data_IF_682106706345
#
_entry.id   IF_682106706345
#
_cell.length_a   1.000
_cell.length_b   1.000
_cell.length_c   1.000
_cell.angle_alpha   90.00
_cell.angle_beta   90.00
_cell.angle_gamma   90.00
#
_symmetry.space_group_name_H-M   'P 1'
#
loop_
_entity.id
_entity.type
_entity.pdbx_description
1 polymer ?
#
# COMPACT_ATOMS: atom_id res chain seq x y z
N UNK A 1 2.01 -38.32 21.19
CA UNK A 1 2.13 -37.09 21.58
C UNK A 1 1.94 -35.96 20.46
N UNK A 2 0.87 -35.53 20.14
CA UNK A 2 0.39 -34.54 19.17
C UNK A 2 0.95 -33.52 19.65
N UNK A 3 1.76 -32.75 18.99
CA UNK A 3 2.06 -31.11 19.89
C UNK A 3 0.51 -29.74 19.22
N UNK A 4 0.89 -29.27 19.82
CA UNK A 4 -0.79 -28.16 20.18
C UNK A 4 0.49 -27.04 18.98
N UNK A 5 -0.62 -26.47 18.22
CA UNK A 5 0.15 -25.82 17.26
C UNK A 5 0.20 -24.06 18.17
N UNK A 6 1.24 -23.14 18.29
CA UNK A 6 1.19 -22.28 19.05
C UNK A 6 0.36 -21.17 18.72
N UNK A 7 -0.76 -20.41 20.13
CA UNK A 7 -1.53 -19.22 19.90
C UNK A 7 -1.30 -18.48 18.94
N UNK A 8 -1.93 -18.57 17.86
CA UNK A 8 -2.14 -17.22 16.56
C UNK A 8 -2.46 -16.34 17.64
N UNK A 9 -1.50 -15.12 17.51
CA UNK A 9 -1.20 -13.76 18.00
C UNK A 9 -2.96 -12.90 17.71
N UNK A 10 -3.46 -12.28 18.45
CA UNK A 10 -4.91 -11.77 18.06
C UNK A 10 -4.27 -10.21 17.44
N UNK A 11 -4.71 -10.68 16.17
CA UNK A 11 -4.83 -9.48 14.88
C UNK A 11 -6.16 -8.52 15.67
N UNK A 12 -5.67 -7.83 16.02
CA UNK A 12 -6.29 -6.62 16.95
C UNK A 12 -6.56 -5.56 16.00
N UNK A 13 -7.83 -6.05 14.90
CA UNK A 13 -8.18 -4.70 13.69
C UNK A 13 -8.62 -3.12 14.62
N UNK A 14 -7.92 -2.68 15.24
CA UNK A 14 -8.52 -1.91 16.10
C UNK A 14 -8.80 -0.19 15.15
N UNK A 15 -10.60 -0.61 15.51
CA UNK A 15 -11.18 0.01 14.62
C UNK A 15 -10.69 2.15 14.65
N UNK A 16 -10.40 2.30 13.43
CA UNK A 16 -9.64 3.57 13.27
C UNK A 16 -10.69 3.91 11.65
N UNK A 17 -11.19 2.67 10.89
CA UNK A 17 -11.02 2.56 10.01
C UNK A 17 -11.68 3.33 8.44
N UNK A 18 -12.29 4.33 9.40
CA UNK A 18 -13.38 5.20 7.91
C UNK A 18 -12.47 6.28 7.34
N UNK A 19 -11.50 6.84 8.72
CA UNK A 19 -11.09 8.20 7.74
C UNK A 19 -9.39 7.56 7.43
N UNK A 20 -8.87 6.51 7.83
CA UNK A 20 -7.69 6.44 7.39
C UNK A 20 -7.61 5.58 6.11
N UNK A 21 -8.85 4.93 5.68
CA UNK A 21 -8.97 4.30 4.29
C UNK A 21 -9.01 5.55 3.51
N UNK A 22 -9.82 6.00 3.63
CA UNK A 22 -10.34 7.03 2.51
C UNK A 22 -9.16 7.62 2.04
N UNK A 23 -8.33 7.66 3.22
CA UNK A 23 -7.01 8.86 3.57
C UNK A 23 -5.83 7.72 1.96
N UNK A 24 -5.56 7.13 2.41
CA UNK A 24 -4.95 5.75 1.20
C UNK A 24 -5.53 5.92 0.13
N UNK A 25 -6.67 5.69 0.32
CA UNK A 25 -7.02 5.20 -1.53
C UNK A 25 -7.34 6.50 -2.08
N UNK A 26 -7.26 7.90 -1.50
CA UNK A 26 -6.68 9.03 -2.32
C UNK A 26 -5.89 9.37 -2.97
N UNK A 27 -4.53 9.01 -1.82
CA UNK A 27 -3.01 9.48 -2.20
C UNK A 27 -2.87 7.74 -3.32
N UNK A 28 -3.55 6.80 -3.33
CA UNK A 28 -3.16 5.64 -4.03
C UNK A 28 -4.04 6.50 -5.63
N UNK A 29 -5.12 7.14 -5.58
CA UNK A 29 -4.94 7.65 -6.67
C UNK A 29 -4.64 8.32 -7.42
N UNK A 30 -4.38 9.58 -7.01
CA UNK A 30 -3.27 9.97 -6.94
C UNK A 30 -2.35 9.61 -7.27
N UNK A 31 -1.53 8.85 -6.78
CA UNK A 31 -0.25 8.24 -7.61
C UNK A 31 -0.88 7.15 -8.57
N UNK A 32 -1.67 6.43 -8.75
CA UNK A 32 -1.72 5.53 -9.83
C UNK A 32 -2.31 6.95 -11.38
N UNK A 33 -3.26 7.84 -11.01
CA UNK A 33 -3.07 9.37 -12.21
C UNK A 33 -1.69 9.29 -13.02
N UNK A 34 -0.80 9.66 -11.80
CA UNK A 34 -0.17 9.72 -12.05
C UNK A 34 1.64 9.05 -12.34
N UNK A 35 1.31 7.73 -12.49
CA UNK A 35 1.84 6.94 -13.05
C UNK A 35 1.39 6.35 -13.99
N UNK A 36 0.35 6.56 -14.25
CA UNK A 36 -0.71 5.84 -15.47
C UNK A 36 -0.32 7.19 -16.79
N UNK A 37 0.39 8.57 -16.70
CA UNK A 37 0.75 9.36 -17.55
C UNK A 37 2.36 9.01 -18.40
N UNK A 38 3.22 8.16 -17.59
CA UNK A 38 4.38 7.47 -18.13
C UNK A 38 4.46 6.27 -18.57
N UNK A 39 3.62 5.12 -17.63
CA UNK A 39 3.57 3.93 -17.55
C UNK A 39 3.75 3.17 -19.34
N UNK A 40 3.16 4.23 -20.41
CA UNK A 40 2.90 3.05 -22.20
C UNK A 40 4.79 3.58 -22.45
N UNK A 41 5.13 4.80 -22.23
CA UNK A 41 6.15 5.27 -22.95
C UNK A 41 7.13 4.71 -21.78
N UNK A 42 6.80 4.51 -20.55
CA UNK A 42 8.21 3.49 -19.74
C UNK A 42 8.36 2.16 -20.74
N UNK A 43 7.02 1.67 -20.57
CA UNK A 43 7.07 0.10 -21.21
C UNK A 43 7.81 -0.17 -22.69
N UNK A 44 7.48 0.69 -23.52
CA UNK A 44 7.79 0.69 -24.54
C UNK A 44 9.74 1.02 -24.74
N UNK A 45 10.02 1.71 -23.82
CA UNK A 45 11.25 2.16 -24.20
C UNK A 45 11.79 0.78 -23.25
N UNK A 46 11.20 0.57 -22.45
CA UNK A 46 12.12 -0.93 -21.49
C UNK A 46 12.52 -0.06 -19.86
N UNK A 47 12.42 0.63 -19.64
CA UNK A 47 13.16 1.72 -19.06
C UNK A 47 12.56 1.29 -17.48
N UNK A 48 13.65 1.39 -16.62
CA UNK A 48 13.82 0.74 -15.19
C UNK A 48 12.74 1.97 -14.58
N UNK A 49 11.73 1.29 -13.70
CA UNK A 49 10.72 2.41 -13.13
C UNK A 49 11.58 3.21 -11.63
N UNK A 50 12.68 3.84 -11.45
CA UNK A 50 13.51 4.30 -10.63
C UNK A 50 12.06 5.41 -9.82
N UNK A 51 11.37 6.71 -10.96
CA UNK A 51 11.13 7.37 -10.44
C UNK A 51 9.54 7.08 -10.30
N UNK A 52 8.81 6.11 -10.73
CA UNK A 52 7.40 5.61 -10.34
C UNK A 52 8.13 4.73 -8.86
N UNK A 53 8.61 4.67 -8.75
CA UNK A 53 9.20 3.89 -6.73
C UNK A 53 9.96 5.18 -5.94
N UNK A 54 9.94 5.96 -6.69
CA UNK A 54 10.10 7.30 -5.91
C UNK A 54 8.89 8.37 -5.09
N UNK A 55 7.81 8.29 -6.32
CA UNK A 55 6.74 8.41 -6.39
C UNK A 55 5.78 7.52 -5.40
N UNK A 56 5.65 6.42 -5.58
CA UNK A 56 5.26 5.29 -4.09
C UNK A 56 5.85 5.65 -3.09
N UNK A 57 7.35 6.41 -3.02
CA UNK A 57 7.73 6.19 -1.39
C UNK A 57 7.57 7.78 -0.81
N UNK A 58 7.22 8.71 -1.98
CA UNK A 58 7.02 10.25 -1.72
C UNK A 58 5.22 10.32 -1.61
N UNK A 59 4.59 9.49 -1.84
CA UNK A 59 3.15 9.40 -1.35
C UNK A 59 3.12 8.38 -0.05
N UNK A 60 4.08 7.82 0.38
CA UNK A 60 4.00 7.21 1.78
C UNK A 60 3.50 5.62 1.87
N UNK A 61 3.33 5.10 0.65
CA UNK A 61 2.50 3.82 0.33
C UNK A 61 3.29 2.21 0.62
N UNK A 62 4.84 2.80 0.10
CA UNK A 62 5.35 1.66 0.99
C UNK A 62 5.40 0.97 2.02
N UNK A 63 5.39 1.99 3.31
CA UNK A 63 5.13 1.38 4.40
C UNK A 63 3.79 1.29 4.88
N UNK A 64 3.26 1.23 4.10
CA UNK A 64 1.50 1.40 4.67
C UNK A 64 0.92 -0.03 5.47
N UNK A 65 1.94 -0.84 5.49
CA UNK A 65 1.01 -1.96 6.75
C UNK A 65 2.55 -1.87 7.89
N UNK A 66 3.39 -0.74 7.73
CA UNK A 66 4.31 -1.29 8.68
C UNK A 66 3.28 -0.14 9.93
N UNK A 67 3.52 -0.69 11.44
CA UNK A 67 2.39 -0.35 11.96
C UNK A 67 2.81 1.10 12.36
N UNK A 68 1.70 2.28 12.72
CA UNK A 68 2.23 3.52 13.03
C UNK A 68 2.83 3.92 14.14
N UNK A 69 3.59 2.66 15.42
CA UNK A 69 4.45 3.36 16.60
C UNK A 69 5.40 2.89 16.02
N UNK A 70 5.89 2.32 14.66
CA UNK A 70 7.21 2.03 13.94
C UNK A 70 7.26 3.43 12.51
N UNK A 71 7.02 4.10 12.66
CA UNK A 71 6.73 5.43 11.51
C UNK A 71 5.90 4.77 10.30
N UNK A 72 5.48 4.07 10.45
CA UNK A 72 4.64 3.45 9.11
C UNK A 72 3.51 3.78 8.97
N UNK A 73 2.72 3.44 7.99
CA UNK A 73 1.02 4.23 7.79
C UNK A 73 0.15 3.18 8.72
N UNK A 74 0.18 2.31 8.74
CA UNK A 74 -0.76 1.47 9.90
C UNK A 74 -1.62 1.21 9.31
N UNK A 75 -1.77 0.77 8.41
CA UNK A 75 -3.35 0.12 7.68
C UNK A 75 -3.52 -1.27 8.27
N UNK A 76 -4.51 -1.77 7.77
CA UNK A 76 -4.84 -2.83 7.93
C UNK A 76 -5.10 -3.58 6.43
N UNK A 77 -5.02 -5.21 6.77
CA UNK A 77 -4.72 -5.89 5.42
C UNK A 77 -5.88 -5.26 4.11
N UNK A 78 -6.88 -4.84 4.83
CA UNK A 78 -8.46 -5.06 3.56
C UNK A 78 -8.03 -3.38 3.16
N UNK A 79 -7.52 -2.62 3.72
CA UNK A 79 -6.88 -1.00 2.89
C UNK A 79 -5.56 -1.15 2.17
N UNK A 80 -4.90 -1.85 2.70
CA UNK A 80 -3.91 -2.18 1.86
C UNK A 80 -3.77 -2.98 0.73
N UNK A 81 -5.11 -4.00 0.71
CA UNK A 81 -4.88 -4.77 -0.87
C UNK A 81 -6.02 -3.35 -1.40
N UNK A 82 -6.61 -2.65 -1.08
CA UNK A 82 -7.47 -1.99 -1.94
C UNK A 82 -6.98 -0.84 -2.70
N UNK A 83 -5.42 -0.61 -1.89
CA UNK A 83 -4.47 0.14 -2.40
C UNK A 83 -3.79 -0.34 -3.38
N UNK A 84 -3.25 -1.56 -3.28
CA UNK A 84 -2.26 -2.50 -4.58
C UNK A 84 -3.94 -2.57 -5.63
N UNK A 85 -4.65 -2.53 -5.85
CA UNK A 85 -5.93 -2.55 -6.73
C UNK A 85 -6.05 -1.51 -7.67
N UNK A 86 -5.58 -0.24 -6.39
CA UNK A 86 -6.04 1.06 -7.30
C UNK A 86 -4.67 1.23 -8.02
N UNK A 87 -3.12 0.96 -7.35
CA UNK A 87 -2.39 1.53 -8.19
C UNK A 87 -2.31 0.68 -9.49
N UNK A 88 -2.55 -1.03 -8.92
CA UNK A 88 -2.63 -1.78 -10.48
C UNK A 88 -3.35 -1.31 -11.54
N UNK A 89 -4.42 -0.23 -11.44
CA UNK A 89 -5.01 -0.20 -12.58
C UNK A 89 -5.19 0.81 -13.37
N UNK A 90 -3.15 1.44 -12.55
CA UNK A 90 -3.09 2.79 -13.58
C UNK A 90 -2.35 1.59 -14.59
#
# INVERSE_FOLDING_TARGET
MVTAPPPALPVTGTAGAGSGTAHWLRAARETADDLATDAATREQAAAPPFDEVSRLREAGLLPLLVPARAGGGGADWRTAYAVVREIAAA
#
